data_IF_131157640420
#
_entry.id   IF_131157640420
#
_cell.length_a   1.000
_cell.length_b   1.000
_cell.length_c   1.000
_cell.angle_alpha   90.00
_cell.angle_beta   90.00
_cell.angle_gamma   90.00
#
_symmetry.space_group_name_H-M   'P 1'
#
loop_
_entity.id
_entity.type
_entity.pdbx_description
1 polymer ?
#
# COMPACT_ATOMS: atom_id res chain seq x y z
N UNK A 1 0.60 2.54 27.23
CA UNK A 1 0.00 1.89 26.14
C UNK A 1 0.46 2.53 24.96
N UNK A 2 0.67 3.74 24.85
CA UNK A 2 0.62 4.49 23.70
C UNK A 2 2.17 4.11 22.47
N UNK A 3 2.68 3.89 23.40
CA UNK A 3 4.79 3.42 23.29
C UNK A 3 4.54 2.31 22.27
N UNK A 4 3.72 1.21 23.01
CA UNK A 4 3.37 -0.51 22.40
C UNK A 4 2.92 -0.17 21.04
N UNK A 5 2.21 0.69 20.67
CA UNK A 5 1.48 0.62 19.43
C UNK A 5 2.37 1.48 18.23
N UNK A 6 3.33 2.35 18.49
CA UNK A 6 4.32 3.45 17.74
C UNK A 6 5.25 1.97 17.51
N UNK A 7 5.79 1.40 18.36
CA UNK A 7 7.04 0.27 18.24
C UNK A 7 6.55 -0.29 17.33
N UNK A 8 5.02 -1.65 17.48
CA UNK A 8 4.37 -1.91 16.53
C UNK A 8 4.07 -1.44 15.09
N UNK A 9 3.55 -0.21 15.53
CA UNK A 9 3.28 0.45 13.95
C UNK A 9 4.14 0.71 12.66
N UNK A 10 5.58 1.35 13.53
CA UNK A 10 6.87 1.34 12.84
C UNK A 10 7.51 -0.02 12.29
N UNK A 11 7.45 -1.03 13.00
CA UNK A 11 7.41 -1.96 12.66
C UNK A 11 6.97 -2.80 11.44
N UNK A 12 5.46 -2.55 11.34
CA UNK A 12 4.99 -2.86 10.32
C UNK A 12 5.25 -1.63 9.18
N UNK A 13 5.38 -0.85 9.27
CA UNK A 13 5.51 0.42 8.83
C UNK A 13 6.65 0.57 7.73
N UNK A 14 7.62 -0.23 8.62
CA UNK A 14 8.69 -0.64 7.88
C UNK A 14 9.20 -1.70 7.28
N UNK A 15 7.81 -2.72 6.79
CA UNK A 15 7.57 -3.61 5.87
C UNK A 15 7.14 -3.23 4.44
N UNK A 16 7.50 -3.74 3.67
CA UNK A 16 7.36 -3.87 2.05
C UNK A 16 5.83 -4.01 1.66
N UNK A 17 5.03 -3.54 1.03
CA UNK A 17 3.41 -3.19 0.49
C UNK A 17 2.73 -4.82 0.80
N UNK A 18 4.19 -5.27 -0.54
CA UNK A 18 3.67 -6.89 -0.26
C UNK A 18 3.63 -7.53 1.10
N UNK A 19 4.13 -7.50 1.69
CA UNK A 19 4.66 -8.02 3.25
C UNK A 19 3.87 -7.51 4.33
N UNK A 20 3.91 -6.62 3.87
CA UNK A 20 2.90 -5.77 5.17
C UNK A 20 1.56 -6.33 5.66
N UNK A 21 0.81 -6.87 4.44
CA UNK A 21 -0.34 -8.15 4.82
C UNK A 21 -0.60 -9.24 5.48
N UNK A 22 0.62 -10.44 5.02
CA UNK A 22 1.30 -11.70 5.49
C UNK A 22 1.52 -11.28 7.18
N UNK A 23 2.61 -10.34 7.39
CA UNK A 23 2.93 -9.98 8.32
C UNK A 23 2.29 -9.52 9.43
N UNK A 24 0.94 -8.89 8.88
CA UNK A 24 -0.11 -8.35 9.90
C UNK A 24 -1.00 -8.84 10.02
N UNK A 25 -1.22 -10.36 9.10
CA UNK A 25 -2.32 -11.49 9.38
C UNK A 25 -1.23 -12.62 10.78
N UNK A 26 -0.06 -12.65 10.56
CA UNK A 26 1.08 -13.01 11.22
C UNK A 26 1.16 -12.67 12.69
N UNK A 27 1.21 -11.26 12.95
CA UNK A 27 0.99 -11.02 14.44
C UNK A 27 -0.35 -11.12 15.25
N UNK A 28 -1.51 -11.56 14.25
CA UNK A 28 -2.69 -11.53 14.95
C UNK A 28 -3.01 -13.19 15.03
N UNK A 29 -2.50 -14.20 14.60
CA UNK A 29 -2.63 -15.76 14.74
C UNK A 29 -2.08 -16.02 15.91
N UNK A 30 -0.64 -15.41 16.41
CA UNK A 30 0.18 -15.77 17.28
C UNK A 30 -0.46 -14.61 18.90
N UNK A 31 -0.71 -14.07 18.61
CA UNK A 31 -1.27 -13.24 20.10
C UNK A 31 -2.63 -12.87 20.32
N UNK A 32 -3.04 -12.46 21.91
CA UNK A 32 -4.13 -11.18 22.05
C UNK A 32 -3.99 -10.12 21.49
N UNK A 33 -4.53 -9.30 20.54
CA UNK A 33 -4.44 -8.29 20.43
C UNK A 33 -5.72 -7.82 20.22
N UNK A 34 -6.54 -6.74 21.17
CA UNK A 34 -7.75 -6.86 21.35
C UNK A 34 -8.34 -6.20 19.55
N UNK A 35 -9.61 -6.37 19.24
CA UNK A 35 -9.70 -5.84 17.82
C UNK A 35 -9.70 -4.22 17.42
N UNK A 36 -9.93 -3.82 18.28
CA UNK A 36 -8.85 -2.06 18.32
C UNK A 36 -8.57 -1.57 18.39
N UNK A 37 -7.35 -2.31 18.58
CA UNK A 37 -5.63 -2.44 18.58
C UNK A 37 -5.45 -2.21 17.47
N UNK A 38 -5.68 -3.62 16.85
CA UNK A 38 -5.42 -4.45 15.59
C UNK A 38 -5.72 -3.20 14.48
N UNK A 39 -7.28 -2.73 14.65
CA UNK A 39 -7.28 -1.75 13.65
C UNK A 39 -6.48 -0.19 13.28
N UNK A 40 -5.98 0.14 14.63
CA UNK A 40 -5.29 1.06 15.04
C UNK A 40 -4.23 0.78 14.19
N UNK A 41 -3.74 0.41 14.55
CA UNK A 41 -2.05 -0.51 14.01
C UNK A 41 -2.54 -0.49 12.20
N UNK A 42 -3.36 -1.10 11.63
CA UNK A 42 -3.56 -1.10 10.65
C UNK A 42 -3.68 -0.02 9.65
N UNK A 43 -4.65 1.00 10.39
CA UNK A 43 -4.70 2.18 9.34
C UNK A 43 -3.67 3.54 9.79
N UNK A 44 -2.95 3.13 10.80
CA UNK A 44 -1.36 3.70 10.67
C UNK A 44 -0.31 3.38 10.14
N UNK A 45 -0.32 2.15 9.34
CA UNK A 45 0.39 1.64 8.43
C UNK A 45 0.39 1.65 7.31
N UNK A 46 -0.51 1.87 6.95
CA UNK A 46 -1.70 1.74 5.70
C UNK A 46 -1.17 3.26 4.61
N UNK A 47 -0.95 3.30 3.46
CA UNK A 47 -0.73 4.45 2.77
C UNK A 47 -1.53 5.49 2.91
N UNK A 48 -1.40 6.56 2.80
CA UNK A 48 -2.10 7.89 3.03
C UNK A 48 -3.38 7.85 2.45
N UNK A 49 -4.03 7.20 1.05
CA UNK A 49 -4.76 7.12 0.05
C UNK A 49 -5.96 6.16 0.88
N UNK A 50 -5.50 5.38 1.75
CA UNK A 50 -6.63 4.05 2.22
C UNK A 50 -6.48 4.12 3.52
N UNK A 51 -5.93 5.06 4.48
CA UNK A 51 -6.31 5.46 5.71
C UNK A 51 -8.20 5.56 5.75
N UNK A 52 -8.29 6.59 4.92
CA UNK A 52 -10.39 7.08 5.01
C UNK A 52 -10.94 5.70 4.71
N UNK A 53 -10.57 4.99 4.35
CA UNK A 53 -11.12 3.33 3.39
C UNK A 53 -11.30 2.85 5.49
N UNK A 54 -10.06 2.22 5.72
CA UNK A 54 -9.67 2.20 6.97
C UNK A 54 -10.87 2.82 8.36
N UNK A 55 -10.78 4.26 8.47
CA UNK A 55 -10.85 4.89 9.35
C UNK A 55 -12.51 4.63 9.27
N UNK A 56 -13.40 4.50 8.42
CA UNK A 56 -14.87 4.31 8.03
C UNK A 56 -15.16 2.56 8.56
N UNK A 57 -14.18 1.87 8.91
CA UNK A 57 -14.75 0.87 9.24
C UNK A 57 -15.31 0.60 10.57
N UNK A 58 -16.57 -0.20 11.19
CA UNK A 58 -16.86 0.09 12.51
C UNK A 58 -16.57 -0.81 13.11
N UNK A 59 -16.01 -0.84 14.65
CA UNK A 59 -15.58 -1.60 15.58
C UNK A 59 -16.38 -3.06 15.31
N UNK A 60 -17.16 -3.42 14.66
CA UNK A 60 -18.32 -4.39 14.51
C UNK A 60 -17.37 -5.24 13.18
N UNK A 61 -16.42 -4.99 12.34
CA UNK A 61 -16.12 -5.59 10.86
C UNK A 61 -15.18 -6.47 11.53
N UNK A 62 -15.18 -7.82 10.94
CA UNK A 62 -14.48 -8.93 11.14
C UNK A 62 -12.94 -8.65 10.54
N UNK A 63 -12.14 -8.93 10.98
CA UNK A 63 -10.50 -8.89 10.86
C UNK A 63 -10.08 -9.55 9.31
N UNK A 64 -11.43 -10.25 9.09
CA UNK A 64 -10.44 -11.00 7.90
C UNK A 64 -11.19 -10.43 6.73
N UNK A 65 -12.67 -9.59 6.98
CA UNK A 65 -12.93 -8.68 5.89
C UNK A 65 -11.84 -7.29 6.19
N UNK A 66 -11.09 -6.91 7.24
CA UNK A 66 -10.45 -5.67 6.47
C UNK A 66 -9.37 -6.25 6.56
N UNK A 67 -8.66 -7.47 6.47
CA UNK A 67 -7.49 -7.96 5.73
C UNK A 67 -7.96 -8.28 3.99
N UNK A 68 -9.21 -8.35 3.56
CA UNK A 68 -9.68 -8.61 2.28
C UNK A 68 -9.65 -7.35 1.54
N UNK A 69 -10.15 -6.17 2.46
CA UNK A 69 -10.42 -4.62 1.97
C UNK A 69 -8.88 -3.98 2.08
N UNK A 70 -8.57 -4.36 3.09
CA UNK A 70 -6.65 -4.14 2.74
C UNK A 70 -5.88 -4.35 1.22
N UNK A 71 -6.11 -5.77 1.18
CA UNK A 71 -5.53 -6.27 0.35
C UNK A 71 -5.78 -6.14 -1.29
N UNK A 72 -6.99 -6.04 -1.17
CA UNK A 72 -7.95 -5.23 -2.32
C UNK A 72 -7.40 -3.70 -2.80
N UNK A 73 -7.64 -2.87 -1.95
CA UNK A 73 -6.30 -1.72 -2.05
C UNK A 73 -5.11 -1.35 -2.29
N UNK A 74 -4.31 -2.36 -1.87
CA UNK A 74 -3.27 -2.29 -2.07
C UNK A 74 -2.83 -3.09 -3.20
N UNK A 75 -3.82 -4.35 -3.50
CA UNK A 75 -3.28 -4.39 -4.93
C UNK A 75 -4.13 -3.00 -6.12
N UNK A 76 -4.72 -3.10 -5.96
CA UNK A 76 -5.33 -1.31 -6.74
C UNK A 76 -4.18 -0.63 -6.87
N UNK A 77 -3.67 0.00 -6.20
CA UNK A 77 -2.78 0.81 -5.92
C UNK A 77 -1.04 0.56 -6.52
N UNK A 78 -0.95 -1.08 -6.72
CA UNK A 78 -0.05 -1.40 -7.23
C UNK A 78 -0.34 -1.19 -8.63
N UNK A 79 -1.56 -2.09 -8.95
CA UNK A 79 -1.75 -1.48 -10.22
C UNK A 79 -2.22 -0.17 -11.33
N UNK A 80 -2.44 0.93 -10.29
CA UNK A 80 -2.15 2.31 -10.56
C UNK A 80 -0.84 2.73 -10.83
N UNK A 81 0.57 2.09 -10.26
CA UNK A 81 2.06 2.38 -10.35
C UNK A 81 2.11 1.93 -10.95
N UNK A 82 1.59 0.72 -11.65
CA UNK A 82 2.33 -0.39 -12.68
C UNK A 82 1.98 0.71 -13.96
N UNK A 83 0.93 0.76 -14.04
CA UNK A 83 -0.38 1.73 -15.29
C UNK A 83 0.68 2.64 -15.69
N UNK A 84 0.97 3.73 -14.59
CA UNK A 84 1.23 4.90 -14.35
C UNK A 84 3.01 4.86 -14.77
N UNK A 85 3.55 4.22 -14.57
CA UNK A 85 5.01 3.80 -14.61
C UNK A 85 4.87 3.64 -16.43
N UNK A 86 4.47 2.62 -16.98
CA UNK A 86 3.64 2.23 -18.07
C UNK A 86 3.86 3.35 -18.58
N UNK A 87 2.92 4.16 -18.93
CA UNK A 87 2.90 5.55 -19.17
C UNK A 87 3.34 6.53 -19.49
N UNK A 88 4.71 6.68 -18.49
CA UNK A 88 5.64 7.18 -18.55
C UNK A 88 6.86 6.55 -19.27
N UNK A 89 6.99 5.49 -19.34
CA UNK A 89 8.17 4.55 -20.13
C UNK A 89 7.67 4.83 -21.47
N UNK A 90 6.60 4.60 -22.02
CA UNK A 90 6.04 5.09 -22.97
C UNK A 90 6.43 6.19 -23.71
N UNK A 91 5.87 7.09 -22.95
CA UNK A 91 5.68 8.71 -23.49
C UNK A 91 7.60 9.12 -23.64
N UNK A 92 8.48 8.57 -22.45
CA UNK A 92 9.75 8.83 -22.78
C UNK A 92 10.16 8.04 -24.49
N UNK A 93 10.14 6.95 -24.61
CA UNK A 93 10.22 6.32 -25.43
C UNK A 93 9.92 7.07 -26.79
N UNK A 94 8.66 7.50 -26.84
CA UNK A 94 8.01 8.01 -28.27
C UNK A 94 8.88 9.44 -28.03
N UNK A 95 9.10 10.40 -26.75
CA UNK A 95 10.09 11.51 -27.00
C UNK A 95 11.58 11.30 -27.30
N UNK A 96 12.22 10.27 -27.07
CA UNK A 96 13.46 9.56 -27.63
C UNK A 96 13.26 9.47 -29.15
N UNK A 97 12.59 8.89 -29.79
CA UNK A 97 12.43 8.51 -31.39
C UNK A 97 11.99 9.60 -31.81
N UNK A 98 11.29 11.02 -31.38
CA UNK A 98 10.76 11.81 -32.06
C UNK A 98 12.05 12.76 -31.96
N UNK A 99 13.09 12.51 -30.87
CA UNK A 99 14.19 13.69 -30.89
C UNK A 99 15.39 12.45 -31.68
N UNK A 100 15.27 11.71 -32.23
CA UNK A 100 16.61 11.13 -32.98
C UNK A 100 15.90 10.89 -34.68
N UNK A 101 14.66 10.73 -34.76
CA UNK A 101 14.31 11.01 -36.03
C UNK A 101 14.27 12.65 -36.74
N UNK A 102 14.28 13.78 -35.70
CA UNK A 102 15.11 15.20 -35.60
C UNK A 102 16.35 15.48 -36.16
N UNK A 103 16.98 14.96 -35.22
CA UNK A 103 18.67 14.56 -34.98
C UNK A 103 18.99 14.24 -36.76
N UNK A 104 18.45 12.65 -37.07
CA UNK A 104 18.55 12.44 -38.14
C UNK A 104 18.02 13.50 -39.59
N UNK A 105 17.27 13.88 -39.37
CA UNK A 105 17.26 15.22 -40.76
C UNK A 105 17.80 15.88 -40.50
N UNK A 106 18.67 16.76 -39.82
CA UNK A 106 19.91 17.86 -39.61
C UNK A 106 20.88 17.43 -39.95
N UNK A 107 21.40 15.86 -40.20
CA UNK A 107 22.29 15.23 -40.64
C UNK A 107 22.49 14.99 -42.55
#
# INVERSE_FOLDING_TARGET
>A
MYQIYETRARRLASSLPSELLPHMQSEVEGRQIGDMELRQVWTKCMPRKMRPGLEMSTNDTPHDELADFTSNCLRNLREEENRTSQITKEKAKRTLSLTMDKIAKML
#
